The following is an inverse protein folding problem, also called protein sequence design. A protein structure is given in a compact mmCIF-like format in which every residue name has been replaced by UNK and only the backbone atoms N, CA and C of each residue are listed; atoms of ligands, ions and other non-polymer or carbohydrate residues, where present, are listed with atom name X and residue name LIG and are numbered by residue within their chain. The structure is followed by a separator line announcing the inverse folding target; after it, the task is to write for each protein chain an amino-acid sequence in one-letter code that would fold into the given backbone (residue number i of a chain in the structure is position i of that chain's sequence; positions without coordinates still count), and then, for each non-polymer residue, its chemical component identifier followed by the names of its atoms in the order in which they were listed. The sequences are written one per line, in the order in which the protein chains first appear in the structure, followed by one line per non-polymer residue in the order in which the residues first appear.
data_IF_605264993439
#
_entry.id   IF_605264993439
#
_cell.length_a   1.000
_cell.length_b   1.000
_cell.length_c   1.000
_cell.angle_alpha   90.00
_cell.angle_beta   90.00
_cell.angle_gamma   90.00
#
_symmetry.space_group_name_H-M   'P 1'
#
loop_
_entity.id
_entity.type
_entity.pdbx_description
1 polymer ?
#
# COMPACT_ATOMS: atom_id res chain seq x y z
N UNK A 1 17.23 2.20 21.70
CA UNK A 1 16.75 3.26 21.60
C UNK A 1 16.38 3.69 23.31
N UNK A 2 16.94 4.47 23.58
CA UNK A 2 16.60 4.83 24.74
C UNK A 2 15.47 6.54 25.13
N UNK A 3 14.63 6.48 26.04
CA UNK A 3 14.14 7.71 26.51
C UNK A 3 14.73 8.88 27.04
N UNK A 4 14.69 9.79 26.59
CA UNK A 4 15.20 11.23 27.20
C UNK A 4 13.92 11.37 28.46
N UNK A 5 14.65 11.18 29.91
CA UNK A 5 14.54 11.37 31.02
C UNK A 5 14.87 12.47 31.81
N UNK A 6 15.10 13.75 31.11
CA UNK A 6 15.55 15.08 31.57
C UNK A 6 14.80 16.14 31.58
N UNK A 7 15.31 16.73 32.46
CA UNK A 7 14.13 17.81 32.53
C UNK A 7 14.03 18.99 31.15
N UNK A 8 15.27 19.05 30.39
CA UNK A 8 15.43 19.96 29.22
C UNK A 8 15.33 18.10 28.07
N UNK A 9 14.41 18.56 26.89
CA UNK A 9 14.06 18.00 25.77
C UNK A 9 15.38 18.53 24.54
N UNK A 10 16.47 17.63 24.80
CA UNK A 10 17.23 17.94 22.92
C UNK A 10 16.75 17.62 21.96
N UNK A 11 17.24 18.37 20.94
CA UNK A 11 16.75 17.52 19.56
C UNK A 11 18.24 17.95 19.22
N UNK A 12 18.39 17.05 17.91
CA UNK A 12 19.48 16.74 16.88
C UNK A 12 20.57 15.83 17.12
N UNK A 13 21.63 15.89 16.21
CA UNK A 13 22.93 14.98 16.56
C UNK A 13 24.05 15.50 17.30
N UNK A 14 24.77 15.10 17.94
CA UNK A 14 25.83 15.60 19.18
C UNK A 14 26.55 13.90 19.08
N UNK A 15 27.82 14.37 18.10
CA UNK A 15 28.89 13.13 18.15
C UNK A 15 28.25 11.90 17.21
N UNK A 16 27.76 10.89 18.57
CA UNK A 16 27.36 9.68 17.98
C UNK A 16 26.34 9.40 17.91
N UNK A 17 25.55 10.12 18.75
CA UNK A 17 24.23 10.43 19.41
C UNK A 17 23.14 11.34 18.68
N UNK A 18 21.99 10.82 18.53
CA UNK A 18 20.90 11.43 17.82
C UNK A 18 19.57 11.73 18.41
N UNK A 19 19.87 12.60 18.83
CA UNK A 19 17.96 13.30 20.06
C UNK A 19 16.91 13.12 18.93
N UNK A 20 15.65 12.79 18.78
CA UNK A 20 14.49 12.97 17.98
C UNK A 20 13.35 12.66 18.94
N UNK A 21 12.38 13.34 17.92
CA UNK A 21 11.16 12.86 18.72
C UNK A 21 10.24 12.13 17.91
N UNK A 22 9.53 11.10 18.62
CA UNK A 22 8.61 10.64 17.74
C UNK A 22 7.16 10.10 18.20
N UNK A 23 6.21 10.97 17.55
CA UNK A 23 4.48 11.06 18.55
C UNK A 23 4.65 10.96 19.73
N UNK A 24 5.61 12.69 20.62
CA UNK A 24 5.61 12.99 21.43
C UNK A 24 6.57 12.63 22.48
N UNK A 25 6.93 11.68 21.88
CA UNK A 25 8.20 11.12 22.55
C UNK A 25 9.35 11.35 22.70
N UNK A 26 10.11 11.92 23.30
CA UNK A 26 11.61 11.78 23.59
C UNK A 26 12.73 10.75 23.19
N UNK A 27 13.79 10.46 22.06
CA UNK A 27 13.86 9.49 21.91
C UNK A 27 15.57 9.85 22.01
N UNK A 28 16.48 9.22 22.21
CA UNK A 28 17.77 8.93 21.96
C UNK A 28 18.30 8.02 20.71
N UNK A 29 19.33 7.87 20.45
CA UNK A 29 19.92 6.40 19.22
C UNK A 29 21.28 6.55 19.06
N UNK A 30 21.80 5.60 18.96
CA UNK A 30 23.43 5.78 18.85
C UNK A 30 23.01 6.00 17.13
N UNK A 31 24.13 6.81 16.85
CA UNK A 31 24.22 6.90 15.12
C UNK A 31 24.55 6.21 14.87
N UNK A 32 24.09 5.46 13.18
CA UNK A 32 24.47 4.35 12.65
C UNK A 32 25.98 4.66 12.16
N UNK A 33 26.86 4.01 11.93
CA UNK A 33 28.39 4.18 11.42
C UNK A 33 28.25 4.13 9.76
N UNK A 34 27.35 3.68 8.86
CA UNK A 34 26.95 2.96 8.02
C UNK A 34 26.26 4.30 7.11
N UNK A 35 27.10 4.67 6.35
CA UNK A 35 26.65 5.80 5.76
C UNK A 35 25.98 5.55 3.69
N UNK A 36 25.06 6.25 3.69
CA UNK A 36 23.97 6.20 2.62
C UNK A 36 25.11 5.61 1.55
N UNK A 37 25.91 6.54 1.05
CA UNK A 37 27.09 6.51 0.07
C UNK A 37 27.72 5.19 0.11
N UNK A 38 28.12 4.47 1.26
CA UNK A 38 28.22 3.39 1.50
C UNK A 38 27.27 2.41 1.28
N UNK A 39 26.19 2.11 1.34
CA UNK A 39 25.35 1.46 0.52
C UNK A 39 24.81 1.69 -0.38
N UNK A 40 25.36 2.27 -1.24
CA UNK A 40 25.12 2.98 -2.52
C UNK A 40 25.96 1.91 -2.94
N UNK A 41 27.10 2.26 -3.32
CA UNK A 41 28.80 2.27 -3.67
C UNK A 41 29.35 0.90 -3.46
N UNK A 42 29.11 0.31 -1.91
CA UNK A 42 29.94 -1.27 -1.79
C UNK A 42 28.79 -1.77 -2.44
N UNK A 43 29.68 -3.14 -2.97
CA UNK A 43 29.09 -4.51 -3.47
C UNK A 43 29.01 -5.43 -2.91
N UNK A 44 28.86 -5.36 -0.98
CA UNK A 44 28.73 -5.90 -0.29
C UNK A 44 26.70 -5.51 0.14
N UNK A 45 26.74 -4.62 -0.16
CA UNK A 45 24.71 -3.76 -0.01
C UNK A 45 24.13 -3.92 -1.49
N UNK A 46 24.98 -4.90 -2.70
CA UNK A 46 23.96 -4.94 -4.01
C UNK A 46 22.53 -5.53 -3.47
N UNK A 47 22.41 -6.45 -2.85
CA UNK A 47 20.70 -6.90 -2.66
C UNK A 47 19.99 -5.84 -2.19
N UNK A 48 20.57 -4.47 -1.74
CA UNK A 48 20.10 -3.65 -0.64
C UNK A 48 19.51 -2.82 -1.79
N UNK A 49 20.15 -2.32 -2.70
CA UNK A 49 20.40 -1.62 -3.71
C UNK A 49 19.28 -1.82 -4.51
N UNK A 50 19.57 -3.15 -4.92
CA UNK A 50 18.68 -4.07 -6.09
C UNK A 50 16.98 -4.04 -5.09
N UNK A 51 16.84 -4.19 -4.04
CA UNK A 51 15.54 -4.05 -3.18
C UNK A 51 14.83 -2.57 -3.67
N UNK A 52 15.89 -1.88 -3.43
CA UNK A 52 15.29 0.17 -2.85
C UNK A 52 15.19 0.27 -4.52
N UNK A 53 16.06 0.05 -5.30
CA UNK A 53 14.86 0.03 -6.94
C UNK A 53 14.12 -0.57 -7.07
N UNK A 54 13.87 -1.91 -6.95
CA UNK A 54 12.32 -2.57 -7.07
C UNK A 54 11.46 -1.53 -6.14
N UNK A 55 11.50 -0.78 -4.67
CA UNK A 55 10.57 -0.40 -4.29
C UNK A 55 10.40 0.74 -4.51
N UNK A 56 11.05 1.66 -5.03
CA UNK A 56 11.14 2.87 -5.54
C UNK A 56 10.54 2.84 -6.94
N UNK A 57 10.24 2.01 -7.82
CA UNK A 57 9.67 2.10 -9.10
C UNK A 57 8.18 1.15 -8.20
N UNK A 58 8.13 0.69 -7.55
CA UNK A 58 6.56 -0.18 -6.94
C UNK A 58 5.64 1.15 -5.98
N UNK A 59 6.43 1.88 -5.81
CA UNK A 59 5.84 3.21 -5.38
C UNK A 59 5.27 4.10 -6.27
N UNK A 60 5.95 4.06 -7.13
CA UNK A 60 5.62 4.96 -8.39
C UNK A 60 4.07 4.45 -9.00
N UNK A 61 4.01 3.14 -9.20
CA UNK A 61 3.25 2.60 -9.74
C UNK A 61 2.28 2.34 -8.75
N UNK A 62 2.53 2.69 -7.47
CA UNK A 62 1.14 2.41 -6.48
C UNK A 62 0.54 4.06 -6.67
N UNK A 63 1.31 4.75 -6.92
CA UNK A 63 1.37 6.34 -6.50
C UNK A 63 0.08 6.46 -7.74
N UNK A 64 0.55 6.46 -9.17
CA UNK A 64 0.15 5.98 -10.35
C UNK A 64 -1.67 5.75 -10.33
N UNK A 65 -1.75 4.38 -9.27
CA UNK A 65 -2.72 4.05 -9.63
C UNK A 65 -4.18 4.00 -8.97
N UNK A 66 -2.96 4.85 -7.48
CA UNK A 66 -3.89 6.49 -6.80
C UNK A 66 -4.37 6.90 -7.42
N UNK A 67 -3.92 8.10 -8.28
CA UNK A 67 -3.85 8.96 -8.84
C UNK A 67 -5.10 8.96 -9.79
N UNK A 68 -5.13 7.99 -10.64
CA UNK A 68 -6.16 6.82 -11.61
C UNK A 68 -7.53 7.22 -10.68
N UNK A 69 -7.89 7.08 -9.56
CA UNK A 69 -8.92 7.56 -8.98
C UNK A 69 -9.02 8.06 -7.53
N UNK A 70 -8.88 9.29 -7.81
CA UNK A 70 -8.70 10.45 -6.88
C UNK A 70 -10.26 10.75 -6.30
N UNK A 71 -11.35 10.57 -7.07
CA UNK A 71 -12.65 11.11 -6.38
C UNK A 71 -13.08 9.74 -5.63
N UNK A 72 -12.83 8.57 -5.92
CA UNK A 72 -12.65 7.30 -4.93
C UNK A 72 -11.72 7.16 -3.51
N UNK A 73 -10.43 7.17 -3.56
CA UNK A 73 -9.45 7.54 -2.52
C UNK A 73 -9.76 8.30 -1.51
N UNK A 74 -10.34 9.39 -1.26
CA UNK A 74 -10.64 10.49 -0.99
C UNK A 74 -12.35 10.03 -0.14
N UNK A 75 -12.98 9.67 -0.71
CA UNK A 75 -14.23 8.81 0.00
C UNK A 75 -14.33 7.49 0.59
N UNK A 76 -12.81 6.81 0.37
CA UNK A 76 -12.75 5.75 1.05
C UNK A 76 -12.05 6.06 2.27
N UNK A 77 -11.93 6.95 2.64
CA UNK A 77 -10.74 7.39 4.12
C UNK A 77 -10.15 6.26 4.86
N UNK A 78 -9.42 5.20 4.12
CA UNK A 78 -8.93 4.43 4.75
C UNK A 78 -6.88 4.66 4.67
N UNK A 79 -6.67 5.52 5.70
CA UNK A 79 -5.13 6.12 6.01
C UNK A 79 -4.18 5.29 5.58
N UNK A 80 -4.58 3.73 5.65
CA UNK A 80 -3.52 2.87 5.36
C UNK A 80 -3.43 2.37 4.18
N UNK A 81 -4.12 2.39 2.60
CA UNK A 81 -4.46 2.30 1.52
C UNK A 81 -3.13 2.62 0.96
N UNK A 82 -2.49 3.74 0.68
CA UNK A 82 -0.89 3.67 0.17
C UNK A 82 -0.15 2.90 0.66
N UNK A 83 0.09 2.51 2.18
CA UNK A 83 1.18 1.38 2.33
C UNK A 83 0.87 0.14 2.15
N UNK A 84 -0.74 -0.02 2.04
CA UNK A 84 -1.10 -2.15 1.72
C UNK A 84 -1.28 -2.03 0.54
N UNK A 85 -1.27 -0.88 -0.42
CA UNK A 85 -1.40 -1.44 -2.09
C UNK A 85 0.15 -1.09 -2.63
N UNK A 86 1.43 -0.48 -1.78
CA UNK A 86 2.34 -0.64 -2.16
C UNK A 86 3.18 -1.72 -1.49
N UNK A 87 2.38 -2.38 -0.53
CA UNK A 87 3.54 -3.94 0.07
C UNK A 87 2.96 -4.93 -0.90
N UNK A 88 1.44 -4.66 -1.39
CA UNK A 88 0.69 -5.94 -2.04
C UNK A 88 1.68 -5.69 -4.26
N UNK A 89 1.91 -4.46 -4.10
CA UNK A 89 2.23 -4.73 -5.47
C UNK A 89 3.98 -4.44 -5.45
N UNK A 90 4.57 -4.77 -4.62
CA UNK A 90 6.28 -4.94 -4.00
C UNK A 90 6.17 -7.03 -3.67
N UNK A 91 5.12 -7.39 -2.95
CA UNK A 91 5.04 -8.57 -3.80
C UNK A 91 4.13 -9.24 -4.84
N UNK A 92 3.51 -8.91 -5.59
CA UNK A 92 3.42 -9.27 -7.15
C UNK A 92 4.52 -9.10 -8.39
N UNK A 93 5.70 -8.02 -7.61
CA UNK A 93 6.69 -7.98 -9.14
C UNK A 93 7.36 -8.91 -8.90
N UNK A 94 7.22 -10.45 -7.46
CA UNK A 94 7.99 -11.40 -7.79
C UNK A 94 7.59 -12.23 -8.63
N UNK A 95 6.53 -12.08 -9.39
CA UNK A 95 6.27 -12.87 -10.70
C UNK A 95 6.62 -12.43 -11.77
N UNK A 96 7.37 -11.54 -11.94
CA UNK A 96 7.78 -11.05 -13.26
C UNK A 96 9.26 -11.93 -13.30
N UNK A 97 9.55 -12.81 -13.73
CA UNK A 97 10.22 -13.65 -14.61
C UNK A 97 10.80 -13.18 -15.40
N UNK A 98 10.43 -12.07 -16.28
CA UNK A 98 11.49 -11.65 -17.25
C UNK A 98 12.64 -10.94 -17.02
N UNK A 99 12.28 -9.64 -16.13
CA UNK A 99 13.34 -9.00 -15.53
C UNK A 99 14.03 -9.41 -14.64
N UNK A 100 15.64 -9.25 -14.32
CA UNK A 100 16.35 -9.96 -13.33
C UNK A 100 16.11 -9.35 -12.27
N UNK A 101 16.37 -9.75 -10.63
CA UNK A 101 16.24 -9.22 -9.56
C UNK A 101 16.98 -7.36 -9.73
N UNK A 102 16.45 -6.88 -8.47
CA UNK A 102 16.79 -5.01 -8.83
C UNK A 102 16.15 -4.42 -10.42
N UNK A 103 15.69 -4.78 -11.16
CA UNK A 103 14.72 -4.44 -12.50
C UNK A 103 13.59 -4.36 -12.44
N UNK A 104 12.62 -5.74 -11.73
CA UNK A 104 11.50 -6.42 -11.46
C UNK A 104 10.69 -5.50 -11.41
N UNK A 105 9.20 -5.78 -12.26
CA UNK A 105 8.24 -4.95 -12.32
C UNK A 105 7.28 -5.13 -12.09
N UNK A 106 6.23 -4.35 -11.45
CA UNK A 106 4.68 -4.92 -11.24
C UNK A 106 4.04 -4.90 -12.05
N UNK A 107 4.08 -4.33 -12.97
CA UNK A 107 3.30 -4.08 -14.05
C UNK A 107 3.43 -5.27 -14.87
N UNK A 108 4.57 -5.60 -15.55
CA UNK A 108 4.76 -7.12 -15.83
C UNK A 108 4.65 -8.20 -15.14
N UNK A 109 4.97 -8.11 -14.05
CA UNK A 109 4.27 -9.29 -13.20
C UNK A 109 2.27 -9.14 -13.63
N UNK A 110 1.99 -8.16 -13.43
CA UNK A 110 0.32 -8.07 -13.74
C UNK A 110 -0.16 -8.93 -15.24
N UNK A 111 0.92 -9.18 -15.67
CA UNK A 111 0.33 -9.49 -17.24
C UNK A 111 0.80 -10.74 -17.03
N UNK A 112 0.99 -11.46 -15.99
CA UNK A 112 1.18 -13.11 -15.37
C UNK A 112 0.07 -13.40 -14.79
N UNK A 113 -0.79 -14.89 -15.06
CA UNK A 113 -1.63 -15.10 -13.81
C UNK A 113 -1.68 -15.16 -12.38
N UNK A 114 -0.60 -15.73 -11.88
CA UNK A 114 -0.09 -15.23 -11.06
C UNK A 114 0.35 -14.08 -10.20
N UNK A 115 0.66 -12.43 -10.80
CA UNK A 115 0.20 -11.66 -10.92
C UNK A 115 -1.42 -10.80 -10.40
N UNK A 116 -2.15 -11.25 -11.73
CA UNK A 116 -3.10 -11.31 -11.19
C UNK A 116 -4.35 -11.95 -10.37
N UNK A 117 -3.99 -12.93 -9.83
CA UNK A 117 -4.29 -13.95 -9.04
C UNK A 117 -4.19 -13.04 -7.58
N UNK A 118 -3.18 -12.51 -7.47
CA UNK A 118 -2.31 -12.11 -6.58
C UNK A 118 -3.23 -10.70 -6.05
N UNK A 119 -3.76 -9.49 -7.34
CA UNK A 119 -4.23 -8.41 -6.91
C UNK A 119 -5.37 -9.18 -6.77
N UNK A 120 -6.03 -10.05 -7.11
CA UNK A 120 -7.43 -10.66 -6.63
C UNK A 120 -8.34 -10.63 -5.46
N UNK A 121 -9.23 -10.01 -5.16
CA UNK A 121 -9.43 -9.53 -3.43
C UNK A 121 -9.06 -8.48 -2.89
N UNK A 122 -8.00 -7.16 -3.40
CA UNK A 122 -7.56 -6.15 -2.80
C UNK A 122 -8.74 -5.35 -3.11
N UNK A 123 -8.98 -4.87 -1.78
CA UNK A 123 -10.25 -3.96 -1.00
C UNK A 123 -9.47 -2.44 -1.13
N UNK A 124 -9.79 -1.60 -1.82
CA UNK A 124 -9.22 -0.32 -1.54
C UNK A 124 -10.18 0.43 -0.38
N UNK A 125 -10.99 -0.35 0.46
CA UNK A 125 -11.68 0.21 1.64
C UNK A 125 -10.81 -0.75 2.75
N UNK A 126 -10.69 -0.80 3.35
CA UNK A 126 -10.39 -1.97 4.76
C UNK A 126 -11.03 -2.32 6.04
N UNK A 127 -11.78 -0.36 5.84
CA UNK A 127 -12.65 -0.12 7.30
C UNK A 127 -14.25 -1.05 6.82
N UNK A 128 -15.10 -1.27 5.59
CA UNK A 128 -15.77 -1.50 5.32
C UNK A 128 -15.45 -2.88 3.79
N UNK A 129 -14.47 -3.87 4.13
CA UNK A 129 -14.46 -4.38 2.83
C UNK A 129 -15.75 -4.50 1.92
N UNK A 130 -15.96 -4.76 0.76
CA UNK A 130 -17.37 -4.68 -0.08
C UNK A 130 -17.99 -6.09 0.16
N UNK A 131 -17.12 -7.30 0.26
CA UNK A 131 -17.87 -8.76 0.52
C UNK A 131 -18.40 -8.74 2.45
N UNK A 132 -18.17 -7.65 3.16
CA UNK A 132 -18.88 -7.54 4.29
C UNK A 132 -20.29 -6.58 4.36
N UNK A 133 -20.24 -5.65 3.70
CA UNK A 133 -20.94 -4.85 3.29
C UNK A 133 -22.22 -4.99 2.10
N UNK A 134 -21.59 -6.18 1.10
CA UNK A 134 -22.53 -6.66 -0.14
C UNK A 134 -22.08 -8.05 0.14
N UNK A 135 -22.46 -9.06 0.14
CA UNK A 135 -22.10 -10.93 0.38
C UNK A 135 -22.36 -11.73 -0.95
N UNK A 136 -22.05 -10.09 -2.23
CA UNK A 136 -22.53 -11.09 -3.45
C UNK A 136 -21.39 -10.47 -3.61
N UNK A 137 -21.20 -11.87 -4.70
CA UNK A 137 -20.22 -11.40 -5.95
C UNK A 137 -20.36 -10.88 -7.34
N UNK A 138 -20.39 -9.73 -7.79
CA UNK A 138 -20.33 -9.38 -8.51
C UNK A 138 -19.83 -9.60 -10.09
N UNK A 139 -20.44 -10.27 -11.06
CA UNK A 139 -19.91 -10.76 -12.72
C UNK A 139 -19.34 -9.14 -12.95
N UNK A 140 -18.01 -9.31 -13.49
CA UNK A 140 -17.54 -8.23 -13.97
C UNK A 140 -17.33 -8.91 -15.87
N UNK A 141 -17.84 -8.55 -16.53
CA UNK A 141 -18.04 -8.53 -18.10
C UNK A 141 -17.17 -7.27 -18.58
N UNK A 142 -15.87 -7.52 -18.62
CA UNK A 142 -14.94 -6.40 -19.41
C UNK A 142 -15.15 -6.07 -20.84
N UNK A 143 -15.57 -7.23 -21.62
CA UNK A 143 -15.76 -7.18 -22.86
C UNK A 143 -17.07 -6.30 -23.23
N UNK A 144 -18.17 -6.61 -22.70
CA UNK A 144 -19.45 -5.85 -22.33
C UNK A 144 -19.25 -4.71 -21.59
N UNK A 145 -18.15 -4.44 -20.93
CA UNK A 145 -18.01 -2.91 -19.95
C UNK A 145 -19.27 -3.46 -19.07
N UNK A 146 -19.85 -4.29 -18.47
CA UNK A 146 -20.71 -4.06 -17.26
C UNK A 146 -20.25 -4.78 -16.60
N UNK A 147 -20.80 -4.64 -15.10
CA UNK A 147 -21.22 -5.04 -13.54
C UNK A 147 -22.60 -6.07 -13.43
N UNK A 148 -22.57 -7.22 -13.21
CA UNK A 148 -23.80 -7.59 -13.34
C UNK A 148 -23.88 -7.79 -11.41
N UNK A 149 -24.65 -7.83 -10.65
CA UNK A 149 -24.88 -8.47 -9.53
C UNK A 149 -26.16 -8.84 -9.31
N UNK A 150 -26.39 -10.92 -9.49
CA UNK A 150 -27.34 -11.31 -9.19
C UNK A 150 -28.14 -11.17 -7.74
N UNK A 151 -29.58 -11.25 -7.78
CA UNK A 151 -30.42 -11.89 -6.45
C UNK A 151 -30.15 -10.37 -5.46
N UNK A 152 -29.58 -9.18 -5.91
CA UNK A 152 -29.47 -8.20 -4.72
C UNK A 152 -30.83 -7.77 -4.52
N UNK A 153 -30.98 -8.15 -3.06
CA UNK A 153 -31.80 -7.48 -2.10
C UNK A 153 -31.61 -6.87 -1.11
N UNK A 154 -31.61 -5.38 -1.56
CA UNK A 154 -30.83 -4.01 -0.72
C UNK A 154 -31.00 -4.15 0.72
N UNK A 155 -32.74 -4.37 0.60
CA UNK A 155 -33.27 -4.37 2.61
C UNK A 155 -32.57 -5.90 3.45
N UNK A 156 -32.16 -6.56 2.96
CA UNK A 156 -32.25 -7.82 3.37
C UNK A 156 -30.52 -7.70 3.33
N UNK A 157 -30.03 -7.66 2.58
CA UNK A 157 -28.21 -7.97 2.06
C UNK A 157 -27.20 -7.01 2.69
N UNK A 158 -28.12 -5.52 2.54
CA UNK A 158 -26.65 -4.20 2.72
C UNK A 158 -27.16 -4.09 3.96
N UNK A 159 -25.64 -4.11 4.56
CA UNK A 159 -25.09 -3.60 6.02
C UNK A 159 -25.35 -2.35 6.26
N UNK A 160 -26.18 -1.63 6.33
CA UNK A 160 -25.99 -0.33 6.44
C UNK A 160 -26.47 0.67 7.65
N UNK A 161 -26.38 2.02 7.89
CA UNK A 161 -26.14 2.23 9.53
C UNK A 161 -27.79 2.52 9.15
N UNK A 162 -28.24 2.46 10.70
CA UNK A 162 -29.34 3.11 10.65
C UNK A 162 -29.67 4.29 10.14
N UNK A 163 -31.30 4.13 9.75
CA UNK A 163 -31.86 5.26 8.95
C UNK A 163 -31.35 5.72 7.81
N UNK A 164 -30.40 4.65 7.05
CA UNK A 164 -30.14 4.97 5.82
C UNK A 164 -30.92 4.70 4.82
N UNK A 165 -30.92 5.76 3.85
CA UNK A 165 -32.43 5.64 2.98
C UNK A 165 -32.36 5.35 1.27
N UNK A 166 -31.01 5.23 1.28
CA UNK A 166 -29.90 5.26 0.14
C UNK A 166 -28.70 4.76 0.00
N UNK A 167 -28.28 3.98 -0.66
CA UNK A 167 -27.38 3.38 -1.12
C UNK A 167 -26.39 4.05 -2.36
N UNK A 168 -25.39 3.87 -2.79
CA UNK A 168 -24.53 3.89 -4.57
C UNK A 168 -23.78 2.74 -4.51
N UNK A 169 -23.32 2.40 -5.39
CA UNK A 169 -22.60 1.41 -5.80
C UNK A 169 -21.39 2.42 -7.19
N UNK A 170 -20.53 2.37 -7.02
CA UNK A 170 -19.99 2.89 -8.17
C UNK A 170 -18.34 2.14 -8.58
N UNK A 171 -18.54 1.32 -9.44
CA UNK A 171 -17.71 0.61 -10.35
C UNK A 171 -16.60 1.81 -11.23
N UNK A 172 -14.91 1.24 -11.62
CA UNK A 172 -14.23 1.87 -12.07
C UNK A 172 -13.57 0.45 -12.73
N UNK A 173 -13.40 1.21 -13.80
CA UNK A 173 -13.08 0.10 -14.86
C UNK A 173 -11.80 1.07 -15.90
#
# INVERSE_FOLDING_TARGET
MAKQNSLFKVLGTLDDVTFYERQGVHLIKKKTRLSGDRIKNDPAFERTQETFREFGTTNQIARMVRNAFPGLIKKVGDKRLPQRLTRLLFQIRKFDVTNPRGSRSAVIALETAGGQEALTGFNFNNITPLKQALPLNPVVDTAANTITINGLNPKEMLRVPPLSSHFKLTGYW
#
